data_IF_065174279283
#
_entry.id   IF_065174279283
#
_cell.length_a   1.000
_cell.length_b   1.000
_cell.length_c   1.000
_cell.angle_alpha   90.00
_cell.angle_beta   90.00
_cell.angle_gamma   90.00
#
_symmetry.space_group_name_H-M   'P 1'
#
loop_
_entity.id
_entity.type
_entity.pdbx_description
1 polymer ?
#
# COMPACT_ATOMS: atom_id res chain seq x y z
N UNK A 1 -1.43 18.30 17.40
CA UNK A 1 -2.71 17.42 16.59
C UNK A 1 -2.14 16.51 16.21
N UNK A 2 -2.83 15.11 15.82
CA UNK A 2 -2.28 14.29 15.73
C UNK A 2 -1.82 14.21 14.30
N UNK A 3 -0.70 13.62 14.24
CA UNK A 3 0.36 13.31 13.02
C UNK A 3 -0.65 12.47 12.05
N UNK A 4 -1.30 13.02 11.41
CA UNK A 4 -2.07 12.42 10.19
C UNK A 4 -1.04 11.36 9.25
N UNK A 5 -0.20 11.92 9.06
CA UNK A 5 1.02 10.88 7.95
C UNK A 5 1.25 9.42 9.29
N UNK A 6 2.19 9.61 10.56
CA UNK A 6 1.59 8.58 11.37
C UNK A 6 0.23 7.39 11.32
N UNK A 7 -0.48 8.18 11.06
CA UNK A 7 -2.11 7.52 11.26
C UNK A 7 -2.01 6.70 9.73
N UNK A 8 -1.92 7.39 9.14
CA UNK A 8 -1.31 6.35 7.36
C UNK A 8 -0.22 5.46 7.64
N UNK A 9 0.47 5.76 8.03
CA UNK A 9 1.60 4.67 8.27
C UNK A 9 0.83 3.39 8.77
N UNK A 10 -0.01 3.72 9.63
CA UNK A 10 -0.02 2.71 10.76
C UNK A 10 -1.00 1.75 9.58
N UNK A 11 -2.23 2.84 9.01
CA UNK A 11 -3.34 1.85 8.24
C UNK A 11 -2.52 1.11 6.96
N UNK A 12 -1.42 1.92 6.14
CA UNK A 12 -0.88 1.25 5.31
C UNK A 12 0.01 -0.27 6.06
N UNK A 13 0.71 -0.40 7.21
CA UNK A 13 1.25 -1.29 7.81
C UNK A 13 0.40 -2.27 8.12
N UNK A 14 -1.19 -1.55 8.58
CA UNK A 14 -2.07 -3.02 8.89
C UNK A 14 -2.21 -4.02 7.68
N UNK A 15 -2.90 -2.90 6.35
CA UNK A 15 -2.75 -3.43 5.19
C UNK A 15 -1.92 -4.80 4.68
N UNK A 16 -0.88 -3.88 4.89
CA UNK A 16 0.41 -4.93 4.41
C UNK A 16 0.22 -6.29 5.70
N UNK A 17 0.38 -6.05 6.90
CA UNK A 17 0.12 -6.99 7.53
C UNK A 17 -1.08 -8.46 6.99
N UNK A 18 -1.87 -7.48 7.17
CA UNK A 18 -3.33 -8.60 6.81
C UNK A 18 -3.17 -9.07 5.20
N UNK A 19 -2.91 -8.28 4.01
CA UNK A 19 -2.09 -9.20 3.12
C UNK A 19 -1.50 -9.97 2.92
N UNK A 20 -0.65 -9.92 3.90
CA UNK A 20 0.86 -11.27 4.70
C UNK A 20 0.28 -12.57 5.80
N UNK A 21 -0.42 -12.46 6.69
CA UNK A 21 -1.20 -13.18 7.47
C UNK A 21 -2.44 -13.45 6.56
N UNK A 22 -3.24 -13.09 6.24
CA UNK A 22 -4.06 -13.40 5.92
C UNK A 22 -4.65 -13.25 4.34
N UNK A 23 -4.04 -14.03 3.77
CA UNK A 23 -3.58 -14.03 1.77
C UNK A 23 -4.76 -14.54 1.43
N UNK A 24 -5.65 -15.53 2.01
CA UNK A 24 -6.77 -15.93 1.36
C UNK A 24 -8.09 -15.26 1.72
N UNK A 25 -7.90 -13.73 2.12
CA UNK A 25 -9.19 -13.00 1.89
C UNK A 25 -8.78 -12.09 0.90
N UNK A 26 -10.24 -12.03 0.44
CA UNK A 26 -10.20 -10.94 -1.01
C UNK A 26 -10.17 -9.45 -0.40
N UNK A 27 -9.38 -9.06 -0.94
CA UNK A 27 -9.23 -7.66 0.14
C UNK A 27 -8.95 -6.66 -0.64
N UNK A 28 -8.39 -6.69 -2.07
CA UNK A 28 -8.31 -5.65 -2.71
C UNK A 28 -9.51 -5.50 -4.01
N UNK A 29 -10.48 -4.65 -3.50
CA UNK A 29 -11.46 -4.52 -4.25
C UNK A 29 -11.05 -4.34 -5.94
N UNK A 30 -10.39 -3.82 -6.37
CA UNK A 30 -9.56 -3.09 -7.28
C UNK A 30 -8.89 -4.21 -8.35
N UNK A 31 -9.44 -5.67 -8.38
CA UNK A 31 -8.32 -6.77 -8.66
C UNK A 31 -9.32 -8.19 -8.80
N UNK A 32 -10.07 -8.14 -10.56
CA UNK A 32 -10.41 -9.67 -10.81
C UNK A 32 -9.73 -10.87 -10.22
N UNK A 33 -10.28 -11.69 -8.97
CA UNK A 33 -9.99 -12.46 -8.13
C UNK A 33 -10.86 -13.89 -9.16
N UNK A 34 -9.76 -14.36 -10.54
CA UNK A 34 -9.89 -15.57 -10.83
C UNK A 34 -9.81 -16.40 -10.19
N UNK A 35 -9.53 -17.40 -9.45
CA UNK A 35 -9.63 -18.54 -8.78
C UNK A 35 -8.77 -18.23 -7.11
N UNK A 36 -8.71 -19.28 -6.11
CA UNK A 36 -8.56 -18.69 -4.69
C UNK A 36 -6.94 -18.50 -5.08
N UNK A 37 -6.36 -19.90 -5.24
CA UNK A 37 -4.69 -19.54 -5.53
C UNK A 37 -4.48 -18.58 -5.96
N UNK A 38 -4.90 -17.70 -6.71
CA UNK A 38 -4.54 -16.67 -7.74
C UNK A 38 -5.15 -15.01 -6.51
N UNK A 39 -5.82 -15.56 -5.47
CA UNK A 39 -5.96 -14.75 -4.39
C UNK A 39 -5.14 -14.49 -4.01
N UNK A 40 -4.88 -15.54 -3.03
CA UNK A 40 -3.22 -16.04 -2.09
C UNK A 40 -1.70 -15.24 -2.70
N UNK A 41 -1.81 -15.56 -4.34
CA UNK A 41 -0.46 -15.17 -4.74
C UNK A 41 -0.47 -13.87 -4.70
N UNK A 42 -1.61 -13.52 -5.07
CA UNK A 42 -1.65 -11.48 -5.59
C UNK A 42 -1.64 -10.71 -4.08
N UNK A 43 -2.43 -11.23 -3.04
CA UNK A 43 -1.82 -10.66 -2.04
C UNK A 43 -0.48 -10.44 -1.25
N UNK A 44 0.24 -11.72 -1.45
CA UNK A 44 1.25 -12.26 -1.07
C UNK A 44 2.21 -11.22 -1.94
N UNK A 45 1.86 -10.70 -3.26
CA UNK A 45 2.64 -10.04 -3.84
C UNK A 45 2.33 -8.47 -3.64
N UNK A 46 1.52 -8.28 -3.52
CA UNK A 46 0.72 -6.70 -2.92
C UNK A 46 1.52 -6.58 -1.06
N UNK A 47 1.45 -7.42 -0.42
CA UNK A 47 1.37 -7.27 0.70
C UNK A 47 3.03 -6.31 1.16
N UNK A 48 4.43 -6.43 0.48
CA UNK A 48 5.74 -6.62 1.10
C UNK A 48 5.46 -4.67 -0.16
N UNK A 49 4.62 -4.46 -1.23
CA UNK A 49 4.82 -3.39 -2.01
C UNK A 49 3.81 -2.20 -1.14
N UNK A 50 3.01 -2.49 -0.29
CA UNK A 50 1.97 -1.80 0.72
C UNK A 50 3.05 -1.15 1.43
N UNK A 51 4.34 -1.66 1.66
CA UNK A 51 4.95 -1.19 2.99
C UNK A 51 5.92 0.32 2.61
N UNK A 52 5.49 0.52 1.05
CA UNK A 52 5.96 1.86 0.16
C UNK A 52 5.24 2.96 0.55
N UNK A 53 4.32 3.05 0.62
CA UNK A 53 2.97 4.00 1.04
C UNK A 53 3.14 4.68 2.44
N UNK A 54 3.47 3.45 3.20
CA UNK A 54 3.71 3.65 4.85
C UNK A 54 5.20 3.55 5.04
N UNK A 55 6.42 3.44 4.69
CA UNK A 55 7.40 4.15 4.59
C UNK A 55 7.43 5.61 4.24
N UNK A 56 6.33 5.98 3.34
CA UNK A 56 6.92 7.35 2.98
C UNK A 56 5.85 8.06 3.66
N UNK A 57 5.02 7.53 4.17
CA UNK A 57 4.62 8.10 5.46
C UNK A 57 5.30 8.51 6.77
N UNK A 58 5.66 7.51 7.20
CA UNK A 58 6.91 7.47 8.11
C UNK A 58 7.81 8.80 8.23
N UNK A 59 8.44 8.78 7.09
CA UNK A 59 9.33 9.78 6.24
C UNK A 59 8.37 11.14 6.11
N UNK A 60 7.62 11.07 5.86
CA UNK A 60 6.47 12.84 6.07
C UNK A 60 6.27 12.99 7.29
N UNK A 61 6.38 11.46 8.46
CA UNK A 61 5.85 12.00 9.77
C UNK A 61 6.99 12.67 10.30
N UNK A 62 8.00 12.15 9.91
CA UNK A 62 9.47 13.09 10.47
C UNK A 62 9.45 14.34 10.06
N UNK A 63 9.23 14.52 8.41
CA UNK A 63 9.63 15.82 7.72
C UNK A 63 8.94 16.38 8.45
N UNK A 64 7.38 16.42 8.44
CA UNK A 64 6.14 16.72 9.02
C UNK A 64 6.97 17.94 10.87
N UNK A 65 7.59 17.12 11.54
CA UNK A 65 7.62 17.02 12.88
C UNK A 65 9.04 17.53 12.87
N UNK A 66 10.20 17.76 12.17
CA UNK A 66 11.19 18.46 11.71
C UNK A 66 10.98 19.99 11.44
N UNK A 67 10.09 20.06 10.34
CA UNK A 67 9.88 20.94 9.40
C UNK A 67 8.33 21.26 9.34
N UNK A 68 7.56 21.74 10.49
CA UNK A 68 6.01 21.92 10.27
C UNK A 68 5.57 22.88 8.96
N UNK A 69 6.01 23.74 8.31
CA UNK A 69 5.39 24.67 6.81
C UNK A 69 5.79 23.20 6.31
N UNK A 70 6.21 22.03 5.89
CA UNK A 70 6.11 21.20 4.93
C UNK A 70 5.03 20.53 4.73
N UNK A 71 4.48 20.42 6.11
CA UNK A 71 3.19 19.40 6.23
C UNK A 71 2.23 19.93 4.99
N UNK A 72 1.65 21.14 5.04
CA UNK A 72 0.99 20.81 3.27
C UNK A 72 1.32 20.37 2.32
N UNK A 73 2.70 20.42 1.39
CA UNK A 73 3.31 19.78 0.41
C UNK A 73 3.67 18.22 0.55
N UNK A 74 3.54 17.64 2.07
CA UNK A 74 3.81 16.63 2.47
C UNK A 74 2.82 15.62 2.11
N UNK A 75 1.37 15.88 2.26
CA UNK A 75 -0.02 15.56 2.00
C UNK A 75 0.09 14.78 0.43
N UNK A 76 0.68 15.62 -0.56
CA UNK A 76 0.16 15.21 -2.05
C UNK A 76 1.41 13.85 -2.37
N UNK A 77 2.43 13.59 -1.16
CA UNK A 77 3.09 12.28 -1.56
C UNK A 77 2.61 11.06 -0.84
N UNK A 78 1.55 11.15 -0.27
CA UNK A 78 0.27 9.93 0.43
C UNK A 78 -0.32 9.41 -0.81
N UNK A 79 -1.18 10.04 -1.67
CA UNK A 79 -2.05 9.56 -2.71
C UNK A 79 -1.09 9.42 -3.60
N UNK A 80 0.31 10.14 -4.15
CA UNK A 80 0.70 9.61 -5.33
C UNK A 80 1.94 8.48 -4.56
N UNK A 81 2.47 8.34 -3.57
CA UNK A 81 2.13 6.63 -3.28
C UNK A 81 1.57 5.49 -3.47
N UNK A 82 0.66 5.76 -3.07
CA UNK A 82 -0.56 4.51 -3.54
C UNK A 82 -0.88 4.30 -4.55
N UNK A 83 -0.98 5.40 -5.44
CA UNK A 83 -1.08 5.13 -6.63
C UNK A 83 0.18 4.51 -7.56
N UNK A 84 1.42 4.79 -7.22
CA UNK A 84 2.22 4.29 -7.57
C UNK A 84 2.38 2.31 -7.34
N UNK A 85 1.61 2.58 -5.92
CA UNK A 85 2.14 1.24 -5.55
C UNK A 85 0.82 0.11 -6.04
N UNK A 86 -0.53 0.90 -6.33
CA UNK A 86 -1.59 0.46 -6.71
C UNK A 86 -1.03 0.10 -8.29
N UNK A 87 -0.80 1.11 -9.12
CA UNK A 87 -0.40 0.60 -10.48
C UNK A 87 0.85 -0.47 -10.90
N UNK A 88 1.42 -0.66 -10.06
CA UNK A 88 2.76 -1.55 -9.76
C UNK A 88 2.07 -3.12 -9.57
N UNK A 89 1.43 -2.71 -7.80
CA UNK A 89 0.74 -4.50 -8.15
C UNK A 89 -0.19 -4.31 -8.99
N UNK A 90 -0.87 -3.62 -9.97
CA UNK A 90 -2.03 -4.15 -11.44
C UNK A 90 -1.29 -4.58 -12.47
N UNK A 91 0.16 -4.02 -12.70
CA UNK A 91 1.40 -4.70 -13.41
C UNK A 91 1.97 -5.44 -13.18
N UNK A 92 1.97 -6.15 -12.03
CA UNK A 92 2.49 -7.42 -11.34
C UNK A 92 1.30 -8.82 -11.74
N UNK A 93 -0.12 -8.21 -11.31
CA UNK A 93 -0.97 -8.98 -11.62
C UNK A 93 -1.56 -9.22 -13.04
N UNK A 94 -1.37 -8.43 -14.11
CA UNK A 94 -1.86 -8.70 -15.36
C UNK A 94 -0.64 -9.87 -15.91
N UNK A 95 0.55 -9.85 -15.29
CA UNK A 95 1.34 -10.56 -15.38
C UNK A 95 1.02 -12.38 -14.99
N UNK A 96 0.16 -11.79 -14.07
CA UNK A 96 0.18 -13.48 -13.14
C UNK A 96 -1.16 -14.46 -13.95
N UNK A 97 -1.81 -13.16 -14.60
CA UNK A 97 -3.09 -14.08 -15.07
C UNK A 97 -3.00 -14.20 -16.53
N UNK A 98 -1.99 -14.43 -17.46
CA UNK A 98 -1.71 -14.83 -18.16
C UNK A 98 -1.30 -16.44 -18.54
N UNK A 99 -2.46 -17.11 -18.92
CA UNK A 99 -1.51 -19.00 -18.93
C UNK A 99 -0.41 -18.75 -19.80
N UNK A 100 0.54 -20.15 -18.75
CA UNK A 100 2.16 -20.15 -19.83
C UNK A 100 1.41 -21.34 -20.29
#
# INVERSE_FOLDING_TARGET
MPNIFAVFALLFTGIAALLFFAPERRLLNFVDYGDAAAVRRLNRHAAPRMLVPAAVNVGCAIAAHLHPTLSVPLVFLTPLSVLGVVAWIGIGASRMGRPG
#
